data_IF_456858500492
#
_entry.id   IF_456858500492
#
_cell.length_a   1.000
_cell.length_b   1.000
_cell.length_c   1.000
_cell.angle_alpha   90.00
_cell.angle_beta   90.00
_cell.angle_gamma   90.00
#
_symmetry.space_group_name_H-M   'P 1'
#
loop_
_entity.id
_entity.type
_entity.pdbx_description
1 polymer ?
#
# COMPACT_ATOMS: atom_id res chain seq x y z
N UNK A 1 -6.40 55.87 40.91
CA UNK A 1 -7.79 57.12 39.87
C UNK A 1 -6.70 57.59 39.22
N UNK A 2 -6.91 57.60 37.71
CA UNK A 2 -5.93 58.68 37.08
C UNK A 2 -6.85 59.59 36.97
N UNK A 3 -6.51 60.82 37.04
CA UNK A 3 -7.05 62.66 36.82
C UNK A 3 -5.98 62.96 35.87
N UNK A 4 -6.46 63.41 34.73
CA UNK A 4 -6.13 64.26 33.34
C UNK A 4 -7.26 64.34 32.52
N UNK A 5 -6.76 65.86 32.30
CA UNK A 5 -7.94 66.55 31.37
C UNK A 5 -8.24 65.82 30.39
N UNK A 6 -8.12 65.24 29.77
CA UNK A 6 -8.38 64.53 28.08
C UNK A 6 -8.20 62.79 28.78
N UNK A 7 -9.28 62.50 28.32
CA UNK A 7 -9.59 60.79 28.14
C UNK A 7 -8.00 59.90 27.35
N UNK A 8 -7.51 60.96 27.03
CA UNK A 8 -5.87 60.00 26.25
C UNK A 8 -5.54 59.39 26.98
N UNK A 9 -4.99 59.98 28.12
CA UNK A 9 -4.15 59.24 29.20
C UNK A 9 -4.64 57.81 29.54
N UNK A 10 -5.72 57.26 29.59
CA UNK A 10 -6.77 56.32 29.75
C UNK A 10 -6.56 55.61 28.94
N UNK A 11 -6.73 55.83 27.41
CA UNK A 11 -6.53 55.10 26.61
C UNK A 11 -5.35 55.03 26.06
N UNK A 12 -4.72 55.59 26.11
CA UNK A 12 -3.19 55.21 25.90
C UNK A 12 -2.32 54.36 26.89
N UNK A 13 -2.42 54.27 28.46
CA UNK A 13 -2.47 53.25 29.23
C UNK A 13 -3.15 51.84 28.66
N UNK A 14 -4.52 51.59 28.61
CA UNK A 14 -5.19 50.31 28.47
C UNK A 14 -4.79 49.81 27.05
N UNK A 15 -4.66 50.72 25.90
CA UNK A 15 -3.96 50.17 24.72
C UNK A 15 -2.49 49.81 24.98
N UNK A 16 -1.76 50.12 25.66
CA UNK A 16 -0.20 49.69 26.30
C UNK A 16 0.16 48.21 26.93
N UNK A 17 -1.53 48.19 27.38
CA UNK A 17 -1.23 47.09 28.43
C UNK A 17 -2.16 46.27 27.82
N UNK A 18 -2.80 46.48 27.03
CA UNK A 18 -3.75 45.54 25.76
C UNK A 18 -2.21 44.95 24.81
N UNK A 19 -1.45 45.43 24.51
CA UNK A 19 -0.35 44.76 23.76
C UNK A 19 0.69 44.31 24.39
N UNK A 20 0.62 44.30 25.54
CA UNK A 20 1.42 43.93 26.28
C UNK A 20 1.07 42.57 27.01
N UNK A 21 -0.05 42.64 26.74
CA UNK A 21 -1.34 41.35 27.00
C UNK A 21 -1.49 40.44 25.82
N UNK A 22 -0.84 40.84 24.74
CA UNK A 22 -1.04 39.86 23.50
C UNK A 22 -2.27 39.93 22.36
N UNK A 23 -2.50 41.45 22.41
CA UNK A 23 -3.50 41.80 21.36
C UNK A 23 -2.73 42.62 20.21
N UNK A 24 -2.97 42.43 19.45
CA UNK A 24 -2.48 42.88 17.85
C UNK A 24 -2.27 44.31 17.81
N UNK A 25 -0.63 44.90 17.58
CA UNK A 25 -0.95 45.91 16.88
C UNK A 25 -1.38 46.50 16.32
N UNK A 26 -1.99 48.00 16.42
CA UNK A 26 -2.80 48.62 15.43
C UNK A 26 -1.42 49.91 15.13
N UNK A 27 -0.86 49.85 13.92
CA UNK A 27 -0.04 50.60 13.70
C UNK A 27 -0.55 52.33 13.31
N UNK A 28 -1.82 52.45 13.27
CA UNK A 28 -2.50 53.86 13.59
C UNK A 28 -2.38 54.35 14.69
N UNK A 29 -2.01 53.38 16.03
CA UNK A 29 -2.26 53.97 17.42
C UNK A 29 -0.90 54.73 17.87
N UNK A 30 0.43 54.29 16.82
CA UNK A 30 1.98 54.34 17.66
C UNK A 30 2.09 55.89 17.13
N UNK A 31 2.57 56.71 18.26
CA UNK A 31 2.89 58.10 18.55
C UNK A 31 3.78 58.57 17.37
N UNK A 32 4.89 57.99 16.77
CA UNK A 32 5.99 57.97 16.12
C UNK A 32 5.97 56.88 15.07
N UNK A 33 5.73 56.72 14.18
CA UNK A 33 5.65 55.96 13.11
C UNK A 33 7.51 55.18 12.44
N UNK A 34 8.05 56.36 12.19
CA UNK A 34 9.04 55.95 11.91
C UNK A 34 9.97 55.47 13.04
N UNK A 35 9.74 55.33 14.51
CA UNK A 35 10.60 55.25 15.28
C UNK A 35 10.13 53.66 15.77
N UNK A 36 10.89 53.14 16.41
CA UNK A 36 10.78 51.40 17.20
C UNK A 36 9.65 51.70 18.47
N UNK A 37 8.37 51.43 18.55
CA UNK A 37 8.02 51.63 19.87
C UNK A 37 8.15 50.32 20.48
N UNK A 38 8.30 50.94 22.08
CA UNK A 38 8.99 49.56 23.45
C UNK A 38 8.18 49.36 24.14
N UNK A 39 6.97 48.81 24.55
CA UNK A 39 6.04 48.50 25.56
C UNK A 39 6.95 47.73 26.52
N UNK A 40 6.96 48.13 28.05
CA UNK A 40 7.02 47.35 28.98
C UNK A 40 6.67 47.25 30.33
N UNK A 41 6.05 45.96 30.82
CA UNK A 41 5.36 46.03 32.14
C UNK A 41 6.29 45.34 33.15
N UNK A 42 6.20 45.34 34.38
CA UNK A 42 6.65 44.43 35.11
C UNK A 42 5.79 44.00 36.02
N UNK A 43 5.49 42.58 36.81
CA UNK A 43 4.04 41.85 37.19
C UNK A 43 4.94 41.48 37.89
N UNK A 44 4.59 41.61 39.41
CA UNK A 44 5.09 40.67 40.85
C UNK A 44 3.86 39.14 41.01
N UNK A 45 4.66 38.26 39.92
CA UNK A 45 3.88 37.12 39.80
C UNK A 45 4.24 35.92 41.66
N UNK A 46 5.07 35.94 41.88
CA UNK A 46 5.10 35.26 43.14
C UNK A 46 4.36 34.90 44.02
N UNK A 47 3.43 35.45 44.16
CA UNK A 47 1.56 34.79 44.46
C UNK A 47 0.86 34.32 44.22
N UNK A 48 1.24 34.21 42.48
CA UNK A 48 0.74 34.01 41.69
C UNK A 48 0.22 32.28 41.69
N UNK A 49 -0.11 31.33 41.54
CA UNK A 49 0.22 29.45 41.25
C UNK A 49 0.36 29.38 39.64
N UNK A 50 1.79 30.24 38.96
CA UNK A 50 1.48 30.59 37.32
C UNK A 50 2.74 29.37 37.16
N UNK A 51 3.51 28.94 37.84
CA UNK A 51 4.72 28.22 37.83
C UNK A 51 4.56 27.19 36.72
N UNK A 52 3.60 26.29 36.68
CA UNK A 52 3.12 25.50 35.76
C UNK A 52 2.22 26.00 34.50
N UNK A 53 1.85 27.30 34.64
CA UNK A 53 1.97 27.97 32.93
C UNK A 53 3.15 28.31 32.26
N UNK A 54 3.99 28.81 33.27
CA UNK A 54 5.25 28.63 32.60
C UNK A 54 6.01 27.79 32.11
N UNK A 55 6.17 26.55 32.70
CA UNK A 55 7.19 25.44 32.58
C UNK A 55 5.50 25.11 31.18
N UNK A 56 4.40 24.83 31.12
CA UNK A 56 3.88 24.66 29.85
C UNK A 56 3.84 25.16 28.25
N UNK A 57 4.19 26.51 28.45
CA UNK A 57 4.54 27.29 27.55
C UNK A 57 6.02 27.84 27.57
N UNK A 58 6.96 27.06 27.83
CA UNK A 58 8.42 26.94 27.81
C UNK A 58 8.99 28.42 28.18
N UNK A 59 8.36 28.92 29.32
CA UNK A 59 8.51 30.47 29.75
C UNK A 59 9.75 30.36 30.86
N UNK A 60 10.91 31.36 30.75
CA UNK A 60 11.71 31.73 31.88
C UNK A 60 10.90 32.53 33.41
N UNK A 61 10.63 31.46 34.12
CA UNK A 61 9.83 32.17 35.20
C UNK A 61 11.05 33.13 36.43
N UNK A 62 10.17 34.09 36.81
CA UNK A 62 10.81 34.87 37.58
C UNK A 62 9.97 35.84 38.73
N UNK A 63 10.04 35.41 39.93
CA UNK A 63 8.85 36.18 40.91
C UNK A 63 8.46 37.73 40.32
N UNK A 64 9.37 38.36 39.75
CA UNK A 64 9.01 39.90 39.10
C UNK A 64 9.70 39.56 38.14
N UNK A 65 8.42 39.10 37.25
CA UNK A 65 8.60 38.80 35.53
C UNK A 65 8.30 40.09 34.74
N UNK A 66 9.32 40.71 33.88
CA UNK A 66 9.18 41.45 32.95
C UNK A 66 8.70 41.72 31.83
N UNK A 67 8.06 41.51 30.77
CA UNK A 67 7.49 41.46 30.21
C UNK A 67 7.87 42.89 28.55
N UNK A 68 7.88 42.77 27.46
CA UNK A 68 8.20 43.78 26.67
C UNK A 68 7.84 43.25 25.35
N UNK A 69 7.20 44.72 24.91
CA UNK A 69 6.88 44.36 23.37
C UNK A 69 7.37 45.34 22.69
N UNK A 70 7.82 44.96 21.31
CA UNK A 70 8.85 45.81 20.66
C UNK A 70 7.54 45.90 19.23
N UNK A 71 7.59 46.98 18.74
CA UNK A 71 7.45 46.92 17.52
C UNK A 71 7.82 48.45 16.69
N UNK A 72 8.08 47.46 15.39
CA UNK A 72 9.03 48.43 14.52
C UNK A 72 8.28 49.09 13.82
N UNK A 73 9.16 50.27 12.75
CA UNK A 73 8.34 50.97 11.76
C UNK A 73 7.68 50.03 10.34
N UNK A 74 8.37 48.67 10.09
CA UNK A 74 8.15 47.72 9.57
C UNK A 74 7.10 46.71 9.63
N UNK A 75 6.31 47.10 11.03
CA UNK A 75 4.92 46.47 11.04
C UNK A 75 5.67 45.34 11.77
N UNK A 76 6.60 44.88 11.81
CA UNK A 76 7.03 43.59 12.76
C UNK A 76 6.80 43.76 14.05
N UNK A 77 6.65 43.25 14.99
CA UNK A 77 6.41 42.65 16.11
C UNK A 77 6.82 41.69 16.92
N UNK A 78 7.76 42.22 17.92
CA UNK A 78 8.54 41.07 18.83
C UNK A 78 8.16 40.89 20.56
N UNK A 79 7.94 40.30 21.04
CA UNK A 79 7.50 40.13 22.66
C UNK A 79 8.58 39.50 22.97
N UNK A 80 9.05 39.54 24.08
CA UNK A 80 9.81 39.28 25.62
C UNK A 80 9.13 38.85 26.54
N UNK A 81 9.48 37.81 27.38
CA UNK A 81 9.18 37.41 29.05
C UNK A 81 10.52 37.58 29.61
N UNK A 82 10.81 37.78 30.75
CA UNK A 82 12.52 38.02 30.83
C UNK A 82 13.79 37.75 30.20
N UNK A 83 13.40 38.83 29.37
CA UNK A 83 14.35 38.70 27.95
C UNK A 83 14.42 37.45 27.18
N UNK A 84 13.96 36.74 27.47
CA UNK A 84 13.63 35.20 26.22
C UNK A 84 12.28 35.72 25.43
N UNK A 85 12.39 35.75 23.61
CA UNK A 85 11.66 35.67 22.83
C UNK A 85 10.23 35.05 22.86
N UNK A 86 9.65 35.60 22.88
CA UNK A 86 8.05 34.40 23.17
C UNK A 86 6.92 34.97 21.79
N UNK A 87 5.76 34.00 21.42
CA UNK A 87 5.56 34.19 20.56
C UNK A 87 3.60 34.76 21.06
N UNK A 88 3.24 35.34 20.32
CA UNK A 88 2.05 36.36 20.43
C UNK A 88 1.01 35.40 21.23
N UNK A 89 1.05 34.41 20.87
CA UNK A 89 0.06 33.13 21.98
C UNK A 89 0.49 32.79 23.16
N UNK A 90 1.54 32.73 23.68
CA UNK A 90 2.01 32.75 24.67
C UNK A 90 1.84 33.97 25.69
N UNK A 91 2.27 34.64 24.87
CA UNK A 91 1.80 35.67 25.72
C UNK A 91 -0.08 36.50 25.95
N UNK A 92 -0.70 35.85 25.31
CA UNK A 92 -1.99 35.89 25.44
C UNK A 92 -1.99 35.03 26.62
N UNK A 93 -1.58 33.77 26.87
CA UNK A 93 -2.14 32.89 27.78
C UNK A 93 -2.05 33.10 28.87
N UNK A 94 -0.23 33.80 29.26
CA UNK A 94 -0.04 34.64 30.42
C UNK A 94 -1.03 35.73 30.39
N UNK A 95 -1.30 36.98 29.29
CA UNK A 95 -2.24 37.58 30.06
C UNK A 95 -3.38 37.41 30.50
N UNK A 96 -4.10 36.67 30.16
CA UNK A 96 -5.21 36.06 30.85
C UNK A 96 -5.48 35.53 32.34
N UNK A 97 -4.06 35.48 32.57
CA UNK A 97 -4.08 35.08 33.99
C UNK A 97 -3.35 36.52 34.70
N UNK A 98 -2.56 37.48 33.88
CA UNK A 98 -2.34 38.60 35.02
C UNK A 98 -2.78 39.44 34.99
N UNK A 99 -3.89 40.07 34.02
CA UNK A 99 -4.74 40.94 34.16
C UNK A 99 -5.71 41.30 33.96
N UNK A 100 -7.03 41.38 34.22
CA UNK A 100 -8.33 41.32 34.19
C UNK A 100 -8.36 42.87 33.51
N UNK A 101 -8.57 43.10 32.42
CA UNK A 101 -9.21 44.45 32.16
C UNK A 101 -11.10 44.00 31.62
N UNK A 102 -11.70 44.66 33.14
CA UNK A 102 -12.88 44.76 32.84
C UNK A 102 -13.25 46.40 32.18
N UNK A 103 -13.53 45.61 30.71
CA UNK A 103 -14.57 46.79 29.48
C UNK A 103 -15.77 46.70 29.53
N UNK A 104 -16.69 47.65 28.78
CA UNK A 104 -18.20 47.21 28.61
C UNK A 104 -18.52 46.45 28.34
N UNK A 105 -17.78 45.40 27.83
CA UNK A 105 -18.25 44.66 27.13
C UNK A 105 -18.15 42.61 27.51
N UNK A 106 -18.13 42.61 28.52
CA UNK A 106 -18.15 41.26 29.20
C UNK A 106 -19.27 40.30 29.25
N UNK A 107 -20.00 40.28 28.09
CA UNK A 107 -21.17 39.62 27.70
C UNK A 107 -20.88 38.64 26.87
N UNK A 108 -19.40 38.20 26.52
CA UNK A 108 -19.06 36.92 25.90
C UNK A 108 -19.38 35.65 26.83
N UNK A 109 -18.32 35.95 27.80
CA UNK A 109 -18.28 34.92 28.79
C UNK A 109 -19.42 34.29 29.31
N UNK A 110 -20.69 34.97 29.63
CA UNK A 110 -22.09 34.41 30.16
C UNK A 110 -22.76 33.51 28.77
N UNK A 111 -22.15 34.13 27.46
CA UNK A 111 -22.76 33.25 25.99
C UNK A 111 -22.20 31.77 26.14
N UNK A 112 -20.69 31.27 26.86
CA UNK A 112 -19.99 30.35 26.87
C UNK A 112 -20.41 29.35 27.92
N UNK A 113 -21.03 28.16 27.07
CA UNK A 113 -21.73 26.66 27.56
C UNK A 113 -20.94 26.40 28.63
N UNK A 114 -19.28 26.27 28.43
CA UNK A 114 -18.47 25.78 29.20
C UNK A 114 -18.71 26.29 30.96
N UNK A 115 -18.63 27.96 30.50
CA UNK A 115 -18.58 28.28 31.62
C UNK A 115 -19.91 28.38 32.50
N UNK A 116 -21.01 28.74 31.26
CA UNK A 116 -22.25 28.16 32.07
C UNK A 116 -22.82 27.16 33.02
N UNK A 117 -22.23 25.85 32.15
CA UNK A 117 -22.30 24.67 33.44
C UNK A 117 -21.24 24.28 34.32
N UNK A 118 -20.24 25.19 34.29
CA UNK A 118 -19.22 25.17 35.71
C UNK A 118 -20.07 26.21 36.71
N UNK A 119 -20.95 27.24 36.35
CA UNK A 119 -21.75 28.10 37.13
C UNK A 119 -22.70 27.61 37.96
N UNK A 120 -23.34 26.38 36.94
CA UNK A 120 -24.62 25.70 37.17
C UNK A 120 -24.68 24.37 38.13
N UNK A 121 -23.00 23.96 37.77
CA UNK A 121 -22.26 22.69 38.62
C UNK A 121 -21.51 23.01 40.13
N UNK A 122 -21.26 24.51 39.74
CA UNK A 122 -21.08 25.16 41.60
C UNK A 122 -22.17 25.55 42.45
N UNK A 123 -23.06 25.87 41.24
CA UNK A 123 -24.23 26.68 42.30
C UNK A 123 -25.17 24.74 42.71
N UNK A 124 -25.09 23.98 41.78
CA UNK A 124 -25.83 23.17 42.35
C UNK A 124 -25.11 21.84 43.25
N UNK A 125 -23.65 22.25 43.80
CA UNK A 125 -22.87 21.59 44.83
C UNK A 125 -22.40 20.14 43.84
N UNK A 126 -22.59 20.18 42.87
CA UNK A 126 -21.84 18.83 41.74
C UNK A 126 -20.94 18.67 41.71
N UNK A 127 -20.05 19.38 42.72
CA UNK A 127 -18.05 19.05 42.22
C UNK A 127 -17.74 17.22 42.55
N UNK A 128 -18.40 16.95 43.84
CA UNK A 128 -18.08 15.31 43.75
C UNK A 128 -18.79 14.28 42.59
N UNK A 129 -19.78 14.92 42.11
CA UNK A 129 -20.38 14.09 41.18
C UNK A 129 -19.97 14.24 40.01
N UNK A 130 -19.34 15.24 40.00
CA UNK A 130 -19.08 15.33 38.20
C UNK A 130 -17.47 14.85 38.40
N UNK A 131 -16.94 15.07 39.19
CA UNK A 131 -15.25 14.04 39.70
C UNK A 131 -15.66 12.68 39.34
N UNK A 132 -16.85 12.45 40.14
CA UNK A 132 -17.00 10.64 39.91
C UNK A 132 -16.82 10.36 38.24
N UNK A 133 -18.18 11.29 37.72
CA UNK A 133 -18.74 11.23 36.15
C UNK A 133 -17.20 11.47 35.55
N UNK A 134 -16.24 12.37 35.48
CA UNK A 134 -15.02 12.81 34.88
C UNK A 134 -14.15 10.96 34.85
N UNK A 135 -14.19 10.95 36.13
CA UNK A 135 -13.44 9.40 36.22
C UNK A 135 -14.25 8.75 35.70
N UNK A 136 -15.09 8.15 35.61
CA UNK A 136 -15.98 7.27 35.22
C UNK A 136 -16.03 7.15 33.80
N UNK A 137 -16.53 8.22 33.13
CA UNK A 137 -16.18 9.02 31.31
C UNK A 137 -15.05 8.10 30.66
N UNK A 138 -13.78 8.50 32.07
CA UNK A 138 -12.37 8.36 31.41
C UNK A 138 -11.83 6.93 31.59
N UNK A 139 -12.40 6.19 31.96
CA UNK A 139 -12.18 4.98 32.22
C UNK A 139 -13.22 4.46 30.87
N UNK A 140 -14.41 4.71 31.19
CA UNK A 140 -15.39 4.14 29.85
C UNK A 140 -14.17 4.80 28.75
N UNK A 141 -13.65 5.40 27.97
CA UNK A 141 -12.89 6.04 26.98
C UNK A 141 -12.55 4.84 27.05
N UNK A 142 -11.37 4.81 27.91
CA UNK A 142 -9.82 3.73 27.81
C UNK A 142 -10.39 2.17 27.38
N UNK A 143 -11.64 1.85 28.52
CA UNK A 143 -11.51 0.50 27.75
C UNK A 143 -12.52 0.18 26.53
N UNK A 144 -13.09 1.35 26.08
CA UNK A 144 -13.56 1.19 24.82
C UNK A 144 -12.54 1.54 23.44
N UNK A 145 -11.34 2.05 23.76
CA UNK A 145 -10.43 2.07 23.01
C UNK A 145 -9.67 0.49 22.60
N UNK A 146 -9.55 0.20 24.24
CA UNK A 146 -8.88 -1.33 24.17
C UNK A 146 -9.51 -2.04 23.35
N UNK A 147 -11.18 -2.36 23.65
CA UNK A 147 -11.83 -2.80 22.99
C UNK A 147 -11.81 -2.76 21.53
N UNK A 148 -11.79 -1.62 20.85
CA UNK A 148 -11.46 -1.27 19.11
C UNK A 148 -10.02 -1.85 19.10
N UNK A 149 -9.26 -1.77 19.55
CA UNK A 149 -8.14 -2.27 19.46
C UNK A 149 -8.01 -3.63 19.27
N UNK A 150 -8.35 -4.75 20.00
CA UNK A 150 -8.43 -6.03 20.50
C UNK A 150 -9.52 -6.71 19.24
N UNK A 151 -10.82 -6.19 19.24
CA UNK A 151 -11.03 -6.43 17.51
C UNK A 151 -10.66 -6.31 16.70
N UNK A 152 -9.95 -4.87 16.43
CA UNK A 152 -9.22 -5.13 15.35
C UNK A 152 -8.00 -6.19 15.09
N UNK A 153 -7.03 -6.50 16.48
CA UNK A 153 -6.22 -7.43 16.65
C UNK A 153 -6.67 -8.77 16.19
N UNK A 154 -8.04 -9.19 16.93
CA UNK A 154 -8.97 -10.52 16.56
C UNK A 154 -9.31 -10.20 14.87
N UNK A 155 -9.84 -9.33 14.32
CA UNK A 155 -10.18 -9.87 13.09
C UNK A 155 -8.85 -9.80 11.87
N UNK A 156 -7.93 -9.24 12.45
CA UNK A 156 -6.74 -9.45 11.81
C UNK A 156 -6.16 -10.82 11.46
N UNK A 157 -6.24 -11.35 12.93
CA UNK A 157 -5.81 -12.99 13.29
C UNK A 157 -6.59 -13.95 12.72
N UNK A 158 -7.73 -13.77 12.74
CA UNK A 158 -9.25 -14.71 12.07
C UNK A 158 -8.77 -14.57 10.64
N UNK A 159 -8.52 -13.37 9.72
CA UNK A 159 -8.05 -13.43 8.17
C UNK A 159 -6.96 -13.84 7.89
N UNK A 160 -5.69 -14.01 8.70
CA UNK A 160 -4.67 -14.53 8.63
C UNK A 160 -4.64 -16.23 8.67
N UNK A 161 -5.35 -16.62 9.41
CA UNK A 161 -5.60 -18.03 9.45
C UNK A 161 -6.69 -18.45 8.12
N UNK A 162 -7.54 -18.14 7.83
CA UNK A 162 -8.22 -18.27 6.90
C UNK A 162 -7.74 -18.30 6.01
N UNK A 163 -6.53 -17.26 5.87
CA UNK A 163 -5.29 -17.29 4.69
C UNK A 163 -4.79 -18.14 4.65
N UNK A 164 -3.90 -18.97 5.39
CA UNK A 164 -3.21 -19.94 6.02
C UNK A 164 -4.01 -20.72 5.22
N UNK A 165 -4.93 -21.22 6.25
CA UNK A 165 -5.64 -22.46 5.61
C UNK A 165 -6.44 -23.15 4.08
N UNK A 166 -6.38 -21.67 3.42
CA UNK A 166 -6.61 -21.67 2.28
C UNK A 166 -5.22 -22.21 1.56
N UNK A 167 -4.53 -21.83 1.49
CA UNK A 167 -2.97 -22.20 1.20
C UNK A 167 -2.53 -23.31 1.59
N UNK A 168 -2.53 -23.99 2.87
CA UNK A 168 -2.52 -25.13 3.25
C UNK A 168 -3.25 -26.51 2.88
N UNK A 169 -4.87 -26.15 2.05
CA UNK A 169 -5.35 -26.83 1.64
C UNK A 169 -5.12 -26.67 0.10
N UNK A 170 -5.07 -25.83 -0.60
CA UNK A 170 -4.72 -26.42 -1.92
C UNK A 170 -3.65 -26.87 -2.04
N UNK A 171 -2.78 -26.90 -1.22
CA UNK A 171 -0.82 -27.46 -1.03
C UNK A 171 -1.27 -29.51 -0.80
N UNK A 172 -2.09 -29.40 0.17
CA UNK A 172 -2.83 -30.82 0.23
C UNK A 172 -3.31 -31.21 -0.92
N UNK A 173 -4.26 -30.63 -1.67
CA UNK A 173 -5.13 -30.85 -2.65
C UNK A 173 -4.19 -31.48 -3.63
N UNK A 174 -3.04 -30.72 -4.08
CA UNK A 174 -2.32 -30.76 -4.94
C UNK A 174 -1.60 -32.13 -4.77
N UNK A 175 -1.68 -32.61 -3.82
CA UNK A 175 -0.70 -34.10 -3.72
C UNK A 175 0.84 -34.30 -4.04
N UNK A 176 1.37 -33.54 -3.57
CA UNK A 176 2.66 -33.01 -4.57
C UNK A 176 3.79 -34.56 -3.75
N UNK A 177 4.21 -35.10 -4.05
CA UNK A 177 5.25 -36.21 -4.03
C UNK A 177 7.14 -36.23 -4.33
N UNK A 178 8.34 -35.96 -3.33
CA UNK A 178 8.98 -36.19 -3.71
C UNK A 178 9.57 -36.71 -5.89
N UNK A 179 9.87 -35.94 -6.40
CA UNK A 179 11.02 -36.48 -7.21
C UNK A 179 9.38 -36.97 -8.69
N UNK A 180 8.47 -36.32 -7.98
CA UNK A 180 7.37 -36.56 -9.06
C UNK A 180 7.55 -35.50 -10.73
N UNK A 181 8.49 -34.48 -10.46
CA UNK A 181 8.11 -33.69 -11.61
C UNK A 181 9.59 -34.48 -12.31
N UNK A 182 10.40 -34.50 -11.60
CA UNK A 182 11.54 -35.06 -12.60
C UNK A 182 11.20 -36.05 -13.01
N UNK A 183 10.54 -37.03 -12.89
CA UNK A 183 10.02 -38.54 -13.50
C UNK A 183 9.06 -38.18 -14.73
N UNK A 184 8.14 -36.95 -14.40
CA UNK A 184 6.74 -36.26 -15.07
C UNK A 184 7.76 -35.48 -16.80
N UNK A 185 8.55 -35.02 -15.92
CA UNK A 185 9.27 -34.23 -17.18
C UNK A 185 10.00 -34.72 -18.56
N UNK A 186 10.87 -36.20 -17.85
CA UNK A 186 12.01 -37.13 -18.53
C UNK A 186 10.40 -37.92 -19.33
N UNK A 187 9.51 -38.24 -19.00
CA UNK A 187 8.15 -39.18 -19.90
C UNK A 187 7.72 -38.09 -20.30
N UNK A 188 7.49 -36.80 -20.09
CA UNK A 188 6.69 -35.80 -20.93
C UNK A 188 7.66 -35.55 -22.41
N UNK A 189 9.24 -35.59 -22.06
CA UNK A 189 10.01 -35.02 -23.71
C UNK A 189 9.98 -35.96 -24.39
N UNK A 190 9.84 -37.57 -23.99
CA UNK A 190 9.93 -38.81 -24.52
C UNK A 190 8.33 -39.21 -25.21
N UNK A 191 7.11 -38.50 -25.08
CA UNK A 191 5.77 -38.13 -25.49
C UNK A 191 5.73 -37.24 -26.35
N UNK A 192 6.38 -36.22 -26.26
CA UNK A 192 6.28 -34.90 -27.14
C UNK A 192 7.20 -34.87 -28.02
N UNK A 193 8.10 -35.74 -28.07
CA UNK A 193 9.08 -35.99 -29.52
C UNK A 193 8.27 -36.81 -29.97
N UNK A 194 7.32 -38.20 -29.87
CA UNK A 194 6.48 -39.07 -30.26
C UNK A 194 5.03 -38.50 -30.98
N UNK A 195 4.86 -37.43 -30.23
CA UNK A 195 3.54 -36.49 -30.90
C UNK A 195 4.52 -35.79 -32.51
N UNK A 196 5.27 -34.94 -31.94
CA UNK A 196 5.92 -34.48 -33.01
C UNK A 196 6.69 -35.00 -34.15
N UNK A 197 6.82 -35.81 -34.13
CA UNK A 197 7.09 -37.07 -35.49
C UNK A 197 5.89 -37.51 -36.07
N UNK A 198 4.94 -37.65 -34.70
CA UNK A 198 4.09 -38.23 -35.76
C UNK A 198 3.34 -37.51 -36.69
N UNK A 199 3.03 -36.14 -36.04
CA UNK A 199 2.47 -35.25 -36.48
C UNK A 199 3.16 -34.44 -37.98
N UNK A 200 4.66 -34.46 -37.71
CA UNK A 200 5.46 -33.80 -38.91
C UNK A 200 5.71 -35.23 -39.94
N UNK A 201 5.42 -36.60 -39.53
CA UNK A 201 5.09 -37.59 -40.86
C UNK A 201 3.96 -37.35 -41.56
N UNK A 202 2.64 -37.41 -40.42
CA UNK A 202 0.95 -37.25 -41.27
C UNK A 202 1.23 -35.94 -42.27
N UNK A 203 1.66 -34.59 -41.77
CA UNK A 203 2.13 -33.80 -42.70
C UNK A 203 2.48 -33.72 -44.04
N UNK A 204 4.25 -34.94 -43.89
CA UNK A 204 4.80 -35.14 -44.84
C UNK A 204 3.84 -36.53 -45.85
N UNK A 205 3.24 -36.83 -45.36
CA UNK A 205 2.27 -38.02 -46.23
C UNK A 205 1.50 -37.47 -46.74
N UNK A 206 0.73 -36.46 -45.94
CA UNK A 206 -0.25 -35.42 -46.91
C UNK A 206 0.15 -34.68 -48.38
N UNK A 207 1.45 -34.15 -48.30
CA UNK A 207 2.29 -33.64 -48.73
C UNK A 207 2.53 -34.41 -50.41
N UNK A 208 2.87 -36.01 -50.11
CA UNK A 208 2.83 -36.70 -51.23
C UNK A 208 1.19 -37.13 -51.78
N UNK A 209 0.43 -37.07 -51.22
CA UNK A 209 -0.65 -38.22 -51.27
C UNK A 209 -1.82 -36.58 -51.55
N UNK A 210 -1.94 -35.48 -51.58
CA UNK A 210 -2.77 -34.84 -51.62
C UNK A 210 -3.43 -34.74 -53.04
N UNK A 211 -4.73 -34.87 -53.16
CA UNK A 211 -5.55 -34.79 -54.50
C UNK A 211 -5.16 -33.76 -55.34
N UNK A 212 -4.85 -34.10 -56.79
CA UNK A 212 -4.29 -32.38 -57.52
C UNK A 212 -3.56 -31.77 -57.21
N UNK A 213 -2.43 -31.81 -56.05
CA UNK A 213 -1.86 -30.87 -55.50
C UNK A 213 -0.58 -32.25 -55.14
N UNK A 214 -0.49 -33.04 -54.81
CA UNK A 214 0.18 -34.10 -54.09
C UNK A 214 1.75 -34.22 -55.30
N UNK A 215 2.86 -34.41 -54.52
CA UNK A 215 3.72 -34.74 -55.19
C UNK A 215 3.76 -35.73 -56.49
N UNK A 216 3.58 -36.88 -55.80
CA UNK A 216 3.22 -38.13 -56.85
C UNK A 216 1.99 -37.76 -57.72
N UNK A 217 1.24 -36.98 -57.99
CA UNK A 217 0.21 -36.72 -58.95
C UNK A 217 1.11 -36.02 -59.72
N UNK A 218 1.68 -34.90 -59.39
CA UNK A 218 2.54 -33.82 -60.16
C UNK A 218 3.50 -34.48 -60.61
N UNK A 219 4.19 -35.68 -60.26
CA UNK A 219 5.02 -36.37 -61.18
C UNK A 219 4.56 -37.16 -61.72
N UNK A 220 3.46 -38.10 -61.66
CA UNK A 220 2.66 -38.71 -62.60
C UNK A 220 2.27 -37.67 -63.70
N UNK A 221 2.01 -36.68 -64.00
CA UNK A 221 1.60 -35.50 -65.11
C UNK A 221 2.62 -35.54 -65.57
N UNK A 222 4.16 -35.02 -65.24
CA UNK A 222 4.58 -35.01 -66.07
C UNK A 222 5.33 -35.84 -66.51
N UNK A 223 5.75 -37.06 -65.95
CA UNK A 223 5.93 -38.33 -66.86
C UNK A 223 5.15 -38.76 -67.77
N UNK A 224 3.56 -38.44 -67.85
CA UNK A 224 2.92 -38.76 -68.83
C UNK A 224 3.29 -37.45 -69.82
N UNK A 225 3.85 -36.46 -69.61
CA UNK A 225 4.23 -35.54 -70.57
C UNK A 225 5.72 -35.93 -71.68
N UNK A 226 6.40 -36.51 -70.57
CA UNK A 226 8.00 -36.81 -70.90
C UNK A 226 8.05 -38.05 -71.75
N UNK A 227 6.99 -38.96 -71.58
CA UNK A 227 6.65 -40.26 -72.22
C UNK A 227 6.54 -40.24 -73.83
N UNK A 228 5.25 -39.35 -73.92
CA UNK A 228 5.10 -38.83 -75.50
C UNK A 228 6.63 -38.28 -76.02
N UNK A 229 7.18 -38.02 -75.30
CA UNK A 229 8.51 -37.15 -75.68
C UNK A 229 9.62 -38.20 -76.41
N UNK A 230 9.77 -39.08 -75.53
CA UNK A 230 10.89 -39.62 -75.46
C UNK A 230 11.30 -40.47 -77.07
N UNK A 231 9.91 -40.62 -77.38
CA UNK A 231 10.73 -41.30 -79.09
C UNK A 231 11.00 -40.56 -80.00
N UNK A 232 11.51 -38.87 -79.62
CA UNK A 232 12.17 -38.11 -80.45
C UNK A 232 13.76 -37.56 -80.63
N UNK A 233 14.35 -38.46 -79.43
CA UNK A 233 15.69 -38.81 -79.47
C UNK A 233 16.30 -39.50 -77.74
N UNK A 234 17.43 -39.61 -78.07
CA UNK A 234 17.93 -40.61 -77.04
C UNK A 234 18.04 -39.94 -75.53
N UNK A 235 18.02 -38.54 -75.57
CA UNK A 235 18.42 -37.75 -74.25
C UNK A 235 17.21 -37.41 -73.74
N UNK A 236 15.84 -37.63 -74.42
CA UNK A 236 14.34 -37.73 -74.09
C UNK A 236 13.70 -39.21 -73.73
N UNK A 237 14.65 -39.77 -73.86
CA UNK A 237 14.35 -41.96 -73.69
C UNK A 237 15.30 -41.94 -72.26
N UNK A 238 16.45 -41.26 -72.08
CA UNK A 238 17.44 -41.20 -70.92
C UNK A 238 16.28 -40.57 -69.68
N UNK A 239 15.71 -39.44 -70.19
CA UNK A 239 15.19 -38.48 -69.44
C UNK A 239 13.81 -39.37 -68.92
N UNK A 240 12.59 -40.03 -69.49
CA UNK A 240 12.24 -40.64 -69.29
C UNK A 240 12.44 -42.07 -68.58
N UNK A 241 13.29 -42.42 -68.20
CA UNK A 241 13.71 -44.03 -67.93
C UNK A 241 14.11 -42.81 -66.19
N UNK A 242 14.75 -42.01 -66.43
CA UNK A 242 15.08 -41.25 -64.57
C UNK A 242 13.88 -41.01 -63.94
N UNK A 243 12.95 -40.45 -65.02
CA UNK A 243 12.06 -40.36 -64.04
C UNK A 243 10.64 -40.90 -63.39
N UNK A 244 11.09 -42.09 -64.46
CA UNK A 244 10.25 -43.52 -63.88
C UNK A 244 10.64 -44.32 -62.63
N UNK A 245 12.27 -43.97 -62.67
CA UNK A 245 12.73 -44.31 -61.49
C UNK A 245 12.53 -43.65 -60.33
N UNK A 246 12.77 -42.09 -60.53
CA UNK A 246 12.34 -41.43 -59.13
C UNK A 246 10.93 -41.27 -58.64
N UNK A 247 9.77 -41.69 -59.48
CA UNK A 247 8.56 -42.19 -59.30
C UNK A 247 8.17 -43.31 -58.48
N UNK A 248 9.16 -44.51 -58.55
CA UNK A 248 8.98 -45.59 -57.82
C UNK A 248 9.22 -45.16 -56.53
N UNK A 249 10.59 -44.82 -56.55
CA UNK A 249 11.31 -43.98 -55.25
C UNK A 249 10.64 -43.49 -54.41
N UNK A 250 9.89 -42.38 -55.33
CA UNK A 250 8.41 -41.52 -54.03
C UNK A 250 7.85 -42.03 -53.63
N UNK A 251 6.94 -43.00 -54.75
CA UNK A 251 6.01 -44.30 -54.25
C UNK A 251 6.47 -44.71 -52.84
N UNK A 252 7.48 -45.58 -53.01
CA UNK A 252 8.47 -45.98 -51.74
C UNK A 252 8.65 -45.26 -50.50
N UNK A 253 8.71 -43.87 -50.09
CA UNK A 253 9.43 -43.14 -49.77
C UNK A 253 7.83 -42.84 -49.28
N UNK A 254 7.17 -42.27 -49.99
CA UNK A 254 5.47 -41.43 -49.15
C UNK A 254 4.57 -42.84 -48.64
N UNK A 255 4.99 -44.45 -48.81
CA UNK A 255 4.34 -45.47 -48.22
C UNK A 255 5.38 -45.69 -46.86
N UNK A 256 7.14 -45.55 -47.16
CA UNK A 256 7.65 -45.83 -45.79
C UNK A 256 6.94 -45.09 -44.53
N UNK A 257 6.54 -43.29 -45.11
CA UNK A 257 6.71 -42.18 -44.19
C UNK A 257 5.24 -42.84 -43.48
N UNK A 258 4.22 -43.07 -44.60
CA UNK A 258 2.73 -43.68 -43.59
C UNK A 258 2.87 -44.79 -42.00
N UNK A 259 3.96 -45.80 -42.99
CA UNK A 259 3.79 -47.36 -41.92
C UNK A 259 4.63 -46.10 -41.20
N UNK A 260 5.79 -45.66 -41.06
CA UNK A 260 6.54 -45.20 -40.02
C UNK A 260 5.35 -44.38 -38.70
N UNK A 261 4.64 -43.42 -39.66
CA UNK A 261 3.58 -43.02 -38.80
C UNK A 261 2.32 -44.06 -37.84
N UNK A 262 1.92 -44.61 -38.78
CA UNK A 262 0.88 -45.68 -38.17
C UNK A 262 1.64 -46.55 -36.97
N UNK A 263 3.03 -47.09 -36.90
CA UNK A 263 3.77 -47.40 -36.09
C UNK A 263 4.24 -46.89 -34.71
N UNK A 264 3.96 -45.34 -34.93
CA UNK A 264 4.33 -44.11 -33.72
C UNK A 264 2.96 -43.94 -33.25
N UNK A 265 2.68 -44.73 -32.28
CA UNK A 265 1.55 -44.32 -31.62
C UNK A 265 1.80 -43.77 -30.29
N UNK A 266 1.27 -42.58 -29.83
CA UNK A 266 1.34 -41.96 -28.63
C UNK A 266 0.15 -41.67 -28.25
N UNK A 267 -0.03 -41.53 -26.98
CA UNK A 267 -1.56 -41.39 -26.20
C UNK A 267 -1.28 -40.15 -26.07
N UNK A 268 -2.43 -39.20 -26.40
CA UNK A 268 -2.71 -37.71 -26.53
C UNK A 268 -3.14 -37.65 -25.28
N UNK A 269 -4.49 -38.55 -24.73
CA UNK A 269 -5.02 -38.28 -23.54
C UNK A 269 -3.69 -38.25 -22.02
N UNK A 270 -2.76 -39.26 -22.27
CA UNK A 270 -1.60 -39.38 -21.41
C UNK A 270 -0.61 -38.02 -21.38
N UNK A 271 -0.94 -37.13 -22.76
CA UNK A 271 0.18 -36.75 -22.80
C UNK A 271 -0.42 -35.11 -22.36
N UNK A 272 -1.91 -35.03 -22.16
CA UNK A 272 -2.08 -33.67 -21.75
C UNK A 272 -2.51 -33.50 -20.45
N UNK A 273 -2.82 -34.93 -19.79
CA UNK A 273 -2.90 -35.26 -18.21
C UNK A 273 -1.57 -34.95 -17.70
N UNK A 274 -0.47 -34.93 -18.15
CA UNK A 274 1.20 -35.37 -18.00
C UNK A 274 1.27 -33.73 -17.79
N UNK A 275 1.05 -32.17 -19.18
CA UNK A 275 1.30 -31.06 -19.28
C UNK A 275 0.38 -30.61 -18.16
N UNK A 276 -0.67 -30.81 -18.10
CA UNK A 276 -1.54 -30.58 -16.36
C UNK A 276 -1.25 -30.55 -14.86
N UNK A 277 -0.35 -31.65 -15.01
CA UNK A 277 0.29 -32.15 -13.91
C UNK A 277 1.70 -31.12 -13.29
N UNK A 278 2.08 -31.06 -14.51
CA UNK A 278 3.64 -30.22 -14.50
C UNK A 278 3.01 -28.65 -14.46
N UNK A 279 1.97 -27.86 -15.24
CA UNK A 279 1.65 -26.99 -14.98
C UNK A 279 1.56 -26.81 -13.86
N UNK A 280 0.77 -27.69 -12.93
CA UNK A 280 0.42 -27.49 -11.69
C UNK A 280 1.77 -27.15 -10.71
N UNK A 281 2.75 -27.90 -11.07
CA UNK A 281 3.88 -27.46 -10.13
C UNK A 281 4.48 -26.62 -10.47
N UNK A 282 4.54 -26.06 -11.81
CA UNK A 282 5.16 -24.49 -12.20
C UNK A 282 4.11 -23.33 -11.33
N UNK A 283 2.92 -23.23 -11.10
CA UNK A 283 1.89 -22.83 -10.81
C UNK A 283 2.25 -22.20 -9.42
N UNK A 284 2.56 -23.60 -8.70
CA UNK A 284 2.29 -23.71 -7.30
C UNK A 284 3.91 -22.97 -6.63
N UNK A 285 4.84 -23.60 -7.81
CA UNK A 285 6.20 -22.94 -7.58
C UNK A 285 6.46 -21.37 -7.52
N UNK A 286 6.10 -21.35 -8.56
CA UNK A 286 5.37 -19.49 -8.92
C UNK A 286 5.35 -19.25 -7.79
N UNK A 287 3.94 -19.25 -7.30
CA UNK A 287 3.17 -18.59 -6.34
C UNK A 287 3.87 -18.55 -4.65
N UNK A 288 4.42 -19.72 -4.99
CA UNK A 288 5.37 -20.03 -3.18
C UNK A 288 6.94 -20.15 -3.10
N UNK A 289 7.56 -18.87 -4.35
CA UNK A 289 8.56 -18.62 -4.81
C UNK A 289 9.48 -20.21 -4.43
N UNK A 290 9.10 -21.12 -4.87
CA UNK A 290 10.44 -22.40 -4.50
C UNK A 290 10.77 -22.54 -6.19
N UNK A 291 12.02 -23.39 -5.94
CA UNK A 291 12.32 -23.49 -7.23
C UNK A 291 12.52 -24.86 -7.15
N UNK A 292 11.84 -25.92 -6.46
CA UNK A 292 11.61 -27.16 -6.65
C UNK A 292 10.21 -27.33 -6.15
N UNK A 293 9.36 -28.64 -6.33
CA UNK A 293 8.74 -29.43 -5.96
C UNK A 293 8.88 -29.41 -4.19
N UNK A 294 10.06 -30.29 -3.76
CA UNK A 294 10.68 -30.22 -2.99
C UNK A 294 10.67 -29.36 -1.76
N UNK A 295 11.05 -27.85 -2.04
CA UNK A 295 10.41 -26.78 -1.31
C UNK A 295 9.26 -26.30 -1.20
N UNK A 296 8.03 -26.73 -2.17
CA UNK A 296 6.67 -26.33 -2.31
C UNK A 296 6.43 -27.04 -1.26
N UNK A 297 6.65 -28.82 -0.94
CA UNK A 297 6.60 -29.86 0.03
C UNK A 297 7.12 -29.10 1.31
N UNK A 298 7.88 -28.63 1.79
CA UNK A 298 8.79 -28.11 2.99
C UNK A 298 7.66 -26.90 3.11
N UNK A 299 6.70 -26.21 2.32
CA UNK A 299 6.24 -25.10 3.04
C UNK A 299 4.95 -25.36 3.26
N UNK A 300 4.28 -26.45 2.47
CA UNK A 300 3.45 -26.95 3.16
C UNK A 300 3.76 -27.88 4.05
N UNK A 301 4.56 -28.38 5.04
CA UNK A 301 4.80 -29.00 6.19
C UNK A 301 4.94 -27.75 7.17
N UNK A 302 5.47 -26.88 7.27
CA UNK A 302 5.76 -25.78 7.92
C UNK A 302 4.61 -24.54 7.82
N UNK A 303 3.21 -24.76 7.35
CA UNK A 303 2.08 -24.66 6.74
C UNK A 303 1.72 -25.04 7.87
N UNK A 304 1.78 -26.83 7.83
CA UNK A 304 0.28 -27.00 8.43
C UNK A 304 1.10 -26.89 10.24
N UNK A 305 2.12 -27.15 10.26
CA UNK A 305 2.88 -27.16 11.67
C UNK A 305 1.95 -25.77 12.78
N UNK A 306 2.36 -24.68 11.46
CA UNK A 306 2.01 -23.40 11.94
C UNK A 306 0.16 -22.86 12.47
N UNK A 307 -0.47 -23.67 11.16
CA UNK A 307 -1.79 -23.96 11.68
C UNK A 307 -2.30 -24.72 12.67
N UNK A 308 -1.82 -26.20 12.69
CA UNK A 308 -1.83 -27.07 14.60
C UNK A 308 -1.77 -26.07 15.19
N UNK A 309 -0.65 -25.21 15.67
CA UNK A 309 -0.17 -24.22 16.76
C UNK A 309 -1.30 -23.39 16.77
N UNK A 310 -1.94 -22.48 16.10
CA UNK A 310 -2.92 -21.83 16.04
C UNK A 310 -4.06 -21.99 16.26
N UNK A 311 -4.28 -23.52 16.42
CA UNK A 311 -5.27 -24.30 16.39
C UNK A 311 -5.84 -24.42 17.76
N UNK A 312 -4.35 -25.17 18.62
CA UNK A 312 -4.03 -25.38 19.98
C UNK A 312 -3.93 -24.48 20.83
N UNK A 313 -4.45 -23.25 20.31
CA UNK A 313 -4.03 -22.11 21.48
C UNK A 313 -5.59 -21.01 21.53
N UNK A 314 -6.35 -21.69 20.81
CA UNK A 314 -7.54 -21.03 20.90
C UNK A 314 -8.78 -21.87 21.61
#
# INVERSE_FOLDING_TARGET
>A
MITGETGAGKSILLGALGLILGKRADLSSIGDPESKCVIEAQFQVGNYELKSLFEREDLDYESQTIIRREILPSGKSRAFVNDTPVTLNQLSALGERLVDIHSQHQTLELTDNAFQFQVLDAFAGNETLLGEYKLAYKNLKKEQQELKKLKAEQAEALREEEYKNFLLNELLEANLKPGEQETLEERYETLNNVEQITAGLAEAHQSFTREELGVLDQLTAIKVRVSKLAGFGKELADLNERLESVAIELEDIAESVDLIAQNTEGDPEELSTMEARLKLFFDLQKKHSAGSVEEVIAIRDALDEEVQSMNDLG
#
